data_IF_652548751328
#
_entry.id   IF_652548751328
#
_cell.length_a   1.000
_cell.length_b   1.000
_cell.length_c   1.000
_cell.angle_alpha   90.00
_cell.angle_beta   90.00
_cell.angle_gamma   90.00
#
_symmetry.space_group_name_H-M   'P 1'
#
loop_
_entity.id
_entity.type
_entity.pdbx_description
1 polymer ?
#
# COMPACT_ATOMS: atom_id res chain seq x y z
N UNK A 1 -14.22 16.30 -17.19
CA UNK A 1 -12.57 15.51 -17.27
C UNK A 1 -12.47 14.96 -15.99
N UNK A 2 -12.78 13.80 -15.87
CA UNK A 2 -12.30 12.52 -14.94
C UNK A 2 -11.37 12.17 -14.59
N UNK A 3 -10.80 12.14 -13.25
CA UNK A 3 -9.19 12.05 -13.21
C UNK A 3 -8.81 10.65 -13.26
N UNK A 4 -8.32 9.83 -13.60
CA UNK A 4 -7.77 8.60 -14.04
C UNK A 4 -6.41 8.31 -12.89
N UNK A 5 -6.50 7.78 -12.00
CA UNK A 5 -6.06 6.94 -11.06
C UNK A 5 -5.36 5.47 -11.44
N UNK A 6 -4.14 5.09 -11.44
CA UNK A 6 -3.35 3.65 -11.92
C UNK A 6 -2.49 3.24 -10.02
N UNK A 7 -2.80 2.23 -10.07
CA UNK A 7 -1.57 1.72 -8.99
C UNK A 7 -1.13 0.53 -9.18
N UNK A 8 0.41 0.34 -8.43
CA UNK A 8 1.09 -0.23 -8.88
C UNK A 8 1.78 -1.50 -7.86
N UNK A 9 1.84 -2.57 -7.84
CA UNK A 9 2.92 -3.07 -6.50
C UNK A 9 4.26 -3.22 -6.35
N UNK A 10 4.83 -2.53 -6.07
CA UNK A 10 6.33 -2.39 -5.56
C UNK A 10 6.57 -3.38 -4.68
N UNK A 11 8.00 -3.57 -5.02
CA UNK A 11 8.76 -4.40 -3.80
C UNK A 11 9.92 -3.64 -3.30
N UNK A 12 9.80 -3.49 -2.39
CA UNK A 12 11.08 -2.47 -1.49
C UNK A 12 12.39 -3.64 -1.45
N UNK A 13 13.26 -2.97 -2.20
CA UNK A 13 14.58 -3.14 -1.78
C UNK A 13 15.51 -3.16 -0.64
N UNK A 14 14.78 -2.63 0.36
CA UNK A 14 15.20 -2.79 2.10
C UNK A 14 13.98 -1.67 3.01
N UNK A 15 14.71 -1.87 4.31
CA UNK A 15 13.14 -1.09 5.05
C UNK A 15 13.19 0.03 5.00
N UNK A 16 14.42 0.51 4.93
CA UNK A 16 14.63 2.32 4.59
C UNK A 16 14.00 3.14 3.70
N UNK A 17 13.16 4.24 4.20
CA UNK A 17 11.96 5.29 4.05
C UNK A 17 12.10 6.42 4.32
N UNK A 18 12.72 7.32 3.76
CA UNK A 18 13.18 8.73 3.59
C UNK A 18 11.25 9.53 3.82
N UNK A 19 11.04 10.06 4.76
CA UNK A 19 9.66 10.73 4.95
C UNK A 19 9.82 12.31 4.13
N UNK A 20 8.68 12.63 3.41
CA UNK A 20 8.64 13.91 3.22
C UNK A 20 7.65 15.04 4.13
N UNK A 21 8.27 15.60 5.03
CA UNK A 21 7.82 16.02 6.40
C UNK A 21 6.74 17.19 6.19
N UNK A 22 6.82 17.74 4.87
CA UNK A 22 5.75 18.68 4.18
C UNK A 22 4.49 18.41 3.92
N UNK A 23 4.01 16.95 3.53
CA UNK A 23 2.89 16.78 2.77
C UNK A 23 3.20 14.81 3.92
N UNK A 24 3.79 14.43 4.11
CA UNK A 24 3.44 13.24 5.03
C UNK A 24 3.87 13.27 6.24
N UNK A 25 2.90 13.20 7.50
CA UNK A 25 2.94 13.28 8.65
C UNK A 25 3.71 11.94 9.48
N UNK A 26 2.78 10.67 8.87
CA UNK A 26 3.56 9.16 9.23
C UNK A 26 4.17 8.46 8.34
N UNK A 27 5.04 7.83 8.80
CA UNK A 27 5.38 6.64 7.61
C UNK A 27 5.68 5.77 8.55
N UNK A 28 4.85 3.82 8.09
CA UNK A 28 5.79 3.21 8.74
C UNK A 28 5.04 1.67 7.65
N UNK A 29 6.17 0.98 7.76
CA UNK A 29 6.03 -0.71 7.25
C UNK A 29 5.27 -1.08 8.47
N UNK A 30 4.28 -1.87 7.91
CA UNK A 30 2.90 -3.06 8.58
C UNK A 30 3.21 -4.06 8.04
N UNK A 31 2.49 -5.01 8.73
CA UNK A 31 1.82 -6.30 8.14
C UNK A 31 0.39 -6.50 6.95
N UNK A 32 0.68 -6.36 6.08
CA UNK A 32 -0.60 -6.47 4.95
C UNK A 32 -1.71 -6.84 5.70
N UNK A 33 -2.40 -7.81 6.34
CA UNK A 33 -3.02 -7.78 7.37
C UNK A 33 -3.25 -6.53 8.33
N UNK A 34 -3.13 -6.16 9.01
CA UNK A 34 -2.94 -5.54 9.51
C UNK A 34 -3.30 -3.64 8.63
N UNK A 35 -2.90 -3.30 7.33
CA UNK A 35 -2.77 -2.54 6.56
C UNK A 35 -4.49 -2.15 6.37
N UNK A 36 -4.82 -2.94 5.89
CA UNK A 36 -6.68 -2.48 5.72
C UNK A 36 -7.42 -1.93 6.93
N UNK A 37 -6.72 -2.08 8.30
CA UNK A 37 -7.46 -1.83 9.33
C UNK A 37 -6.91 -0.09 9.30
N UNK A 38 -5.69 0.28 8.97
CA UNK A 38 -4.99 1.22 9.05
C UNK A 38 -5.22 2.48 7.99
N UNK A 39 -6.32 2.43 6.94
CA UNK A 39 -6.65 3.22 5.94
C UNK A 39 -8.12 3.48 6.13
N UNK A 40 -8.25 4.86 6.26
CA UNK A 40 -9.91 5.33 6.02
C UNK A 40 -10.88 4.90 5.34
N UNK A 41 -10.19 5.20 3.84
CA UNK A 41 -11.22 5.27 2.40
C UNK A 41 -11.55 3.51 2.10
N UNK A 42 -12.42 3.27 1.53
CA UNK A 42 -13.21 2.05 0.93
C UNK A 42 -12.18 2.13 -0.33
N UNK A 43 -11.74 2.80 -1.18
CA UNK A 43 -11.15 2.65 -2.25
C UNK A 43 -9.29 1.76 -1.75
N UNK A 44 -8.94 2.44 -1.12
CA UNK A 44 -7.93 1.96 -0.14
C UNK A 44 -7.83 0.82 0.56
N UNK A 45 -9.11 0.30 1.10
CA UNK A 45 -9.15 -1.13 1.51
C UNK A 45 -9.25 -1.79 0.39
N UNK A 46 -10.15 -1.69 -0.93
CA UNK A 46 -10.39 -2.66 -1.54
C UNK A 46 -8.83 -3.21 -2.64
N UNK A 47 -7.92 -1.95 -2.51
CA UNK A 47 -6.37 -2.02 -3.17
C UNK A 47 -6.11 -2.93 -2.49
N UNK A 48 -6.05 -3.03 -1.03
CA UNK A 48 -4.82 -3.75 -0.43
C UNK A 48 -5.88 -4.77 -0.20
N UNK A 49 -6.88 -5.40 -0.27
CA UNK A 49 -7.35 -6.58 -0.29
C UNK A 49 -7.08 -7.29 -1.48
N UNK A 50 -7.31 -6.44 -2.52
CA UNK A 50 -6.48 -7.22 -4.24
C UNK A 50 -5.12 -7.53 -3.95
N UNK A 51 -4.70 -6.91 -3.52
CA UNK A 51 -2.55 -6.47 -3.35
C UNK A 51 -2.62 -7.89 -2.51
N UNK A 52 -2.98 -7.95 -1.76
CA UNK A 52 -3.28 -9.22 -0.60
C UNK A 52 -3.39 -10.94 -1.42
N UNK A 53 -4.33 -10.44 -1.62
CA UNK A 53 -4.84 -11.86 -2.92
C UNK A 53 -3.79 -12.24 -3.96
N UNK A 54 -3.49 -11.49 -4.83
CA UNK A 54 -2.27 -11.53 -6.07
C UNK A 54 -1.31 -11.48 -5.23
N UNK A 55 -0.96 -11.03 -4.03
CA UNK A 55 0.55 -11.77 -3.52
C UNK A 55 0.57 -12.93 -2.85
N UNK A 56 -0.53 -13.76 -2.49
CA UNK A 56 -1.29 -14.84 -2.31
C UNK A 56 -0.68 -15.90 -3.20
N UNK A 57 -1.08 -15.59 -4.41
CA UNK A 57 -1.04 -16.37 -5.52
C UNK A 57 0.58 -16.29 -6.36
N UNK A 58 1.04 -15.23 -6.22
CA UNK A 58 2.09 -14.59 -7.38
C UNK A 58 3.31 -13.95 -6.76
N UNK A 59 3.00 -13.88 -5.34
CA UNK A 59 4.10 -12.81 -4.37
C UNK A 59 5.68 -13.60 -4.84
N UNK A 60 6.49 -12.61 -4.32
CA UNK A 60 8.45 -13.65 -4.35
C UNK A 60 8.27 -14.54 -2.83
N UNK A 61 9.21 -15.76 -3.32
CA UNK A 61 9.38 -16.73 -2.57
C UNK A 61 9.69 -15.95 -1.00
#
# INVERSE_FOLDING_TARGET
IKKQVVYFLGLSLGDTAKRQEEEISELRWVPIDDAERMVSFANDKNLISRSREYLKANGPE
#
